data_IF_711125890146
#
_entry.id   IF_711125890146
#
_cell.length_a   1.000
_cell.length_b   1.000
_cell.length_c   1.000
_cell.angle_alpha   90.00
_cell.angle_beta   90.00
_cell.angle_gamma   90.00
#
_symmetry.space_group_name_H-M   'P 1'
#
loop_
_entity.id
_entity.type
_entity.pdbx_description
1 polymer ?
#
# COMPACT_ATOMS: atom_id res chain seq x y z
N UNK A 1 7.76 4.54 15.60
CA UNK A 1 6.99 4.74 14.91
C UNK A 1 5.45 4.68 15.44
N UNK A 2 4.81 5.48 15.27
CA UNK A 2 3.67 4.78 15.65
C UNK A 2 2.52 3.91 14.74
N UNK A 3 2.09 3.09 15.46
CA UNK A 3 0.64 2.44 14.71
C UNK A 3 -0.09 3.08 13.90
N UNK A 4 -0.35 2.88 13.04
CA UNK A 4 -1.59 3.44 11.82
C UNK A 4 -2.86 2.82 11.67
N UNK A 5 -2.82 1.65 11.96
CA UNK A 5 -3.66 0.66 12.45
C UNK A 5 -4.84 1.10 13.62
N UNK A 6 -4.75 2.05 14.38
CA UNK A 6 -4.74 2.25 15.87
C UNK A 6 -5.64 3.81 16.47
N UNK A 7 -6.42 3.60 16.42
CA UNK A 7 -7.31 4.96 16.89
C UNK A 7 -7.51 4.51 18.18
N UNK A 8 -7.05 5.03 19.18
CA UNK A 8 -7.18 4.33 20.89
C UNK A 8 -6.98 2.89 20.41
N UNK A 9 -8.01 2.59 21.06
CA UNK A 9 -8.60 1.09 21.59
C UNK A 9 -9.20 0.54 20.02
N UNK A 10 -9.56 1.05 19.01
CA UNK A 10 -10.43 0.78 17.89
C UNK A 10 -9.38 0.39 17.29
N UNK A 11 -9.16 -0.69 16.10
CA UNK A 11 -8.15 -1.73 15.28
C UNK A 11 -9.09 -1.46 13.80
N UNK A 12 -8.25 -0.83 12.58
CA UNK A 12 -8.96 -0.75 11.43
C UNK A 12 -8.30 -1.63 10.88
N UNK A 13 -9.45 -2.59 10.49
CA UNK A 13 -8.88 -3.47 8.80
C UNK A 13 -7.61 -3.00 8.43
N UNK A 14 -6.55 -3.87 8.24
CA UNK A 14 -5.34 -3.59 7.24
C UNK A 14 -4.73 -4.54 6.66
N UNK A 15 -5.05 -4.69 4.92
CA UNK A 15 -4.49 -5.66 4.71
C UNK A 15 -3.14 -5.63 3.53
N UNK A 16 -1.91 -6.16 3.76
CA UNK A 16 -0.94 -6.13 2.93
C UNK A 16 -1.28 -6.43 1.71
N UNK A 17 -0.14 -5.71 0.23
CA UNK A 17 -0.54 -6.38 -1.41
C UNK A 17 -0.17 -7.39 -1.25
N UNK A 18 0.66 -8.28 -0.49
CA UNK A 18 1.21 -9.38 -0.37
C UNK A 18 0.21 -10.34 -0.10
N UNK A 19 -0.87 -10.44 0.77
CA UNK A 19 -2.17 -11.20 1.50
C UNK A 19 -2.99 -10.84 -0.16
N UNK A 20 -3.27 -9.29 -0.40
CA UNK A 20 -4.39 -9.28 -1.38
C UNK A 20 -3.84 -9.59 -2.88
N UNK A 21 -2.74 -9.61 -3.19
CA UNK A 21 -2.28 -10.47 -4.55
C UNK A 21 -1.96 -11.87 -4.45
N UNK A 22 -2.40 -12.55 -3.64
CA UNK A 22 -2.20 -14.24 -3.29
C UNK A 22 -0.46 -14.41 -3.71
N UNK A 23 0.29 -13.73 -3.38
CA UNK A 23 1.79 -13.82 -3.73
C UNK A 23 2.12 -14.81 -2.46
N UNK A 24 3.24 -15.83 -2.74
CA UNK A 24 4.22 -16.81 -1.79
C UNK A 24 5.61 -15.71 -1.47
N UNK A 25 6.19 -15.93 -0.59
CA UNK A 25 7.42 -15.79 -0.16
C UNK A 25 8.14 -15.36 -1.35
N UNK A 26 8.23 -15.90 -2.19
CA UNK A 26 9.12 -16.49 -3.24
C UNK A 26 8.79 -15.20 -4.65
N UNK A 27 7.30 -15.12 -4.43
CA UNK A 27 6.71 -13.95 -5.99
C UNK A 27 6.55 -12.91 -5.15
N UNK A 28 6.91 -12.47 -3.81
CA UNK A 28 6.86 -11.16 -3.35
C UNK A 28 7.56 -9.74 -3.97
N UNK A 29 8.56 -10.57 -4.88
CA UNK A 29 9.69 -9.28 -5.31
C UNK A 29 9.55 -9.35 -6.54
N UNK A 30 8.98 -10.17 -7.13
CA UNK A 30 8.60 -10.21 -8.69
C UNK A 30 7.04 -9.35 -9.16
N UNK A 31 6.54 -8.49 -7.88
CA UNK A 31 4.93 -8.01 -8.29
C UNK A 31 5.46 -6.83 -8.89
N UNK A 32 4.87 -6.71 -9.96
CA UNK A 32 5.25 -5.44 -11.23
C UNK A 32 4.42 -4.13 -10.49
N UNK A 33 4.63 -2.84 -10.68
CA UNK A 33 3.93 -1.98 -10.56
C UNK A 33 2.03 -1.71 -11.19
N UNK A 34 2.26 -3.03 -12.32
CA UNK A 34 1.05 -2.89 -13.02
C UNK A 34 -0.03 -3.95 -11.94
N UNK A 35 0.42 -4.92 -11.21
CA UNK A 35 -0.45 -5.74 -10.20
C UNK A 35 -0.32 -4.78 -9.34
N UNK A 36 -0.04 -4.01 -8.66
CA UNK A 36 -0.23 -3.13 -7.34
C UNK A 36 -1.58 -2.03 -7.89
N UNK A 37 -1.74 -1.69 -9.12
CA UNK A 37 -2.68 -0.82 -9.88
C UNK A 37 -3.83 -1.51 -10.12
N UNK A 38 -3.57 -2.78 -10.65
CA UNK A 38 -5.05 -4.08 -10.27
C UNK A 38 -5.33 -3.95 -8.85
N UNK A 39 -4.89 -4.08 -7.72
CA UNK A 39 -4.84 -4.10 -7.14
C UNK A 39 -5.93 -2.87 -5.99
N UNK A 40 -5.32 -1.19 -6.54
CA UNK A 40 -5.96 -0.53 -6.18
C UNK A 40 -7.10 -0.28 -6.82
N UNK A 41 -7.30 -0.98 -7.86
CA UNK A 41 -8.67 -0.59 -8.78
C UNK A 41 -9.60 -2.01 -8.47
N UNK A 42 -9.11 -2.40 -7.83
CA UNK A 42 -10.03 -4.02 -7.36
C UNK A 42 -10.71 -3.73 -6.23
N UNK A 43 -10.09 -3.07 -4.95
CA UNK A 43 -10.19 -2.98 -3.34
C UNK A 43 -10.38 -1.58 -3.02
N UNK A 44 -9.62 -0.61 -3.77
CA UNK A 44 -9.96 0.64 -3.08
C UNK A 44 -11.11 1.43 -3.39
N UNK A 45 -11.77 1.99 -2.80
CA UNK A 45 -13.22 2.82 -2.81
C UNK A 45 -13.08 3.93 -3.73
N UNK A 46 -12.02 4.89 -3.65
CA UNK A 46 -11.77 5.33 -4.43
C UNK A 46 -10.05 4.98 -5.58
N UNK A 47 -10.25 4.61 -6.82
CA UNK A 47 -9.17 4.18 -6.76
C UNK A 47 -8.29 5.07 -7.78
N UNK A 48 -8.91 6.01 -8.32
CA UNK A 48 -8.74 7.04 -9.07
C UNK A 48 -7.62 8.09 -8.46
N UNK A 49 -8.54 8.71 -7.14
CA UNK A 49 -7.30 9.21 -6.24
C UNK A 49 -5.96 7.99 -5.61
N UNK A 50 -6.13 7.31 -5.51
CA UNK A 50 -5.46 6.19 -4.57
C UNK A 50 -4.18 6.41 -5.89
N UNK A 51 -4.45 5.87 -6.67
CA UNK A 51 -3.89 6.10 -8.09
C UNK A 51 -2.57 7.40 -7.84
N UNK A 52 -2.95 8.47 -7.93
CA UNK A 52 -2.35 9.84 -7.69
C UNK A 52 -1.54 9.40 -6.24
N UNK A 53 -1.55 9.17 -5.54
CA UNK A 53 -1.23 8.85 -3.95
C UNK A 53 0.05 7.63 -3.93
N UNK A 54 -0.39 6.67 -5.52
CA UNK A 54 0.86 5.47 -5.42
C UNK A 54 1.71 6.16 -5.97
N UNK A 55 1.00 7.19 -7.34
CA UNK A 55 2.45 7.63 -8.53
C UNK A 55 3.30 8.83 -7.65
N UNK A 56 2.69 9.19 -7.08
CA UNK A 56 3.64 10.20 -5.85
C UNK A 56 4.77 9.60 -5.03
N UNK A 57 3.89 8.19 -4.21
CA UNK A 57 4.87 7.35 -3.67
C UNK A 57 6.14 6.90 -4.69
N UNK A 58 5.56 6.55 -5.21
CA UNK A 58 6.85 5.76 -6.76
C UNK A 58 7.74 6.85 -6.95
N UNK A 59 7.09 8.17 -7.28
CA UNK A 59 7.96 9.03 -7.86
C UNK A 59 9.21 10.01 -6.80
N UNK A 60 8.60 9.76 -5.10
CA UNK A 60 9.62 9.87 -4.00
C UNK A 60 10.73 8.87 -3.75
N UNK A 61 10.37 7.53 -3.79
CA UNK A 61 11.33 6.74 -4.27
C UNK A 61 11.41 7.04 -5.35
N UNK A 62 11.70 6.90 -6.04
CA UNK A 62 12.78 7.05 -7.35
C UNK A 62 13.22 8.12 -7.29
N UNK A 63 12.92 9.45 -6.91
CA UNK A 63 13.98 10.73 -6.75
C UNK A 63 15.19 10.63 -5.28
N UNK A 64 14.56 9.90 -4.28
CA UNK A 64 15.39 9.41 -3.45
C UNK A 64 16.49 8.47 -3.46
N UNK A 65 16.60 7.26 -4.60
CA UNK A 65 17.48 6.27 -5.02
C UNK A 65 17.03 5.36 -3.74
N UNK A 66 15.78 5.22 -3.15
CA UNK A 66 15.33 4.04 -2.09
C UNK A 66 14.79 2.54 -3.24
N UNK A 67 15.81 2.37 -3.74
CA UNK A 67 15.78 0.46 -4.04
C UNK A 67 14.96 -0.05 -3.28
N UNK A 68 15.02 -0.19 -2.17
CA UNK A 68 14.47 -0.65 -1.03
C UNK A 68 13.10 -0.51 -0.79
N UNK A 69 12.13 0.17 -1.26
CA UNK A 69 10.83 0.64 -1.96
C UNK A 69 9.75 -0.73 -2.53
N UNK A 70 10.28 -1.54 -2.02
CA UNK A 70 10.11 -2.83 -2.11
C UNK A 70 8.57 -2.41 -1.93
N UNK A 71 7.54 -3.17 -2.43
CA UNK A 71 6.25 -2.95 -3.01
C UNK A 71 5.23 -3.39 -1.61
N UNK A 72 6.08 -4.53 -0.67
CA UNK A 72 5.73 -4.26 0.76
C UNK A 72 5.16 -3.54 1.65
N UNK A 73 5.47 -2.26 0.96
CA UNK A 73 5.42 -1.35 1.98
C UNK A 73 4.05 -0.51 1.77
N UNK A 74 3.45 -0.97 0.85
CA UNK A 74 2.02 -0.09 0.49
C UNK A 74 0.85 -1.24 1.27
N UNK A 75 0.23 -0.64 2.34
CA UNK A 75 -0.71 -2.05 2.73
C UNK A 75 -2.45 -0.89 2.47
N UNK A 76 -3.16 -1.12 2.43
CA UNK A 76 -4.95 -0.80 2.53
C UNK A 76 -5.08 -0.75 3.63
N UNK A 77 -5.66 -0.01 4.07
CA UNK A 77 -6.58 0.34 5.55
C UNK A 77 -7.58 0.78 5.29
N UNK A 78 -9.18 0.23 6.26
CA UNK A 78 -10.23 0.83 5.96
C UNK A 78 -10.84 2.00 6.81
N UNK A 79 -11.21 3.03 6.38
CA UNK A 79 -11.59 4.37 7.50
C UNK A 79 -12.89 4.57 7.09
N UNK A 80 -14.03 4.52 8.01
CA UNK A 80 -15.02 4.74 7.54
C UNK A 80 -15.63 4.49 6.02
N UNK A 81 -15.36 3.05 6.32
CA UNK A 81 -16.29 2.20 5.62
C UNK A 81 -15.60 2.68 4.53
N UNK A 82 -14.22 2.93 3.94
CA UNK A 82 -13.68 3.39 2.31
C UNK A 82 -12.22 2.99 2.50
N UNK A 83 -12.11 1.93 1.71
CA UNK A 83 -10.83 0.99 1.66
C UNK A 83 -9.99 1.81 0.75
N UNK A 84 -8.82 2.63 1.18
CA UNK A 84 -7.72 3.51 0.79
C UNK A 84 -6.20 3.08 0.93
N UNK A 85 -5.33 3.79 0.72
CA UNK A 85 -4.00 3.33 0.85
C UNK A 85 -3.49 4.06 2.25
N UNK A 86 -2.90 2.75 3.16
CA UNK A 86 -2.70 3.09 4.35
C UNK A 86 -1.48 4.37 3.96
N UNK A 87 -1.04 5.08 4.91
CA UNK A 87 0.07 6.07 5.46
C UNK A 87 1.25 5.22 4.68
N UNK A 88 2.37 6.05 3.70
CA UNK A 88 3.42 5.66 3.82
C UNK A 88 3.94 4.96 5.54
N UNK A 89 4.58 4.31 5.25
CA UNK A 89 5.58 3.42 6.37
C UNK A 89 6.70 3.06 6.10
N UNK A 90 7.79 3.03 6.44
CA UNK A 90 9.23 2.24 6.69
C UNK A 90 9.76 2.80 5.28
N UNK A 91 9.61 4.21 5.27
CA UNK A 91 10.43 5.26 4.36
C UNK A 91 11.85 5.59 4.84
N UNK A 92 12.74 5.49 4.63
CA UNK A 92 14.57 5.22 4.88
C UNK A 92 14.84 6.76 4.63
#
# INVERSE_FOLDING_TARGET
MRRFDRAGWDKRPVEDFAQLSGASRDTKYESSTERLIEIIDRFCTFPALERIKFLERLLCAFLTGNEDTHLKNCSLITRDDKVELSPAYDLL
#
